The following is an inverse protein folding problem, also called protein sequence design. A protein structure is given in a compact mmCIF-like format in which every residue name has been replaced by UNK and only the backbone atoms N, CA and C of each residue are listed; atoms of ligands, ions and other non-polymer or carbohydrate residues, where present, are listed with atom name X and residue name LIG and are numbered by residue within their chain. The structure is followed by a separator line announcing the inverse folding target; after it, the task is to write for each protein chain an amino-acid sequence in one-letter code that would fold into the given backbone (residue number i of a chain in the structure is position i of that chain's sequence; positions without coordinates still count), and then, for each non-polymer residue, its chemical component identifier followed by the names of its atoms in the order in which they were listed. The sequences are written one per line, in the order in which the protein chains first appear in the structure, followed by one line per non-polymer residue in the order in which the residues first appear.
data_IF_614394832271
#
_entry.id   IF_614394832271
#
_cell.length_a   1.000
_cell.length_b   1.000
_cell.length_c   1.000
_cell.angle_alpha   90.00
_cell.angle_beta   90.00
_cell.angle_gamma   90.00
#
_symmetry.space_group_name_H-M   'P 1'
#
loop_
_entity.id
_entity.type
_entity.pdbx_description
1 polymer ?
#
# COMPACT_ATOMS: atom_id res chain seq x y z
N UNK A 1 0.65 0.11 -12.83
CA UNK A 1 0.45 0.33 -14.13
C UNK A 1 2.20 0.85 -14.49
N UNK A 2 2.08 1.03 -15.75
CA UNK A 2 4.00 1.38 -16.03
C UNK A 2 3.55 2.68 -17.00
N UNK A 3 3.93 3.89 -16.95
CA UNK A 3 4.60 5.23 -16.90
C UNK A 3 5.93 5.64 -17.28
N UNK A 4 5.98 6.10 -18.65
CA UNK A 4 7.56 6.49 -19.06
C UNK A 4 7.22 8.43 -19.09
N UNK A 5 8.26 8.75 -18.77
CA UNK A 5 8.79 10.33 -18.82
C UNK A 5 10.08 10.29 -19.34
N UNK A 6 10.53 11.56 -19.22
CA UNK A 6 12.15 11.97 -19.72
C UNK A 6 13.33 11.37 -18.15
N UNK A 7 12.99 10.47 -17.53
CA UNK A 7 13.30 9.56 -16.13
C UNK A 7 13.69 8.26 -16.79
N UNK A 8 12.63 7.95 -17.34
CA UNK A 8 12.59 6.47 -17.61
C UNK A 8 11.20 6.10 -17.53
N UNK A 9 10.93 4.64 -17.50
CA UNK A 9 10.22 3.63 -17.21
C UNK A 9 9.49 3.59 -15.33
N UNK A 10 8.57 3.55 -15.11
CA UNK A 10 8.40 3.73 -13.74
C UNK A 10 7.17 2.82 -13.66
N UNK A 11 6.86 2.57 -12.61
CA UNK A 11 5.74 1.66 -11.71
C UNK A 11 5.30 2.16 -11.13
N UNK A 12 3.98 2.95 -11.29
CA UNK A 12 3.28 4.25 -10.92
C UNK A 12 1.84 3.56 -10.05
N UNK A 13 1.24 4.12 -9.32
CA UNK A 13 0.14 4.73 -8.90
C UNK A 13 -0.53 6.15 -8.98
N UNK A 14 -1.34 6.42 -9.55
CA UNK A 14 -2.59 7.69 -9.46
C UNK A 14 -3.58 8.36 -8.41
N UNK A 15 -2.96 8.87 -7.87
CA UNK A 15 -4.63 9.47 -7.18
C UNK A 15 -5.35 10.33 -8.21
N UNK A 16 -6.87 10.16 -8.33
CA UNK A 16 -7.87 10.78 -9.70
C UNK A 16 -8.49 11.32 -8.03
N UNK A 17 -9.32 12.46 -8.36
CA UNK A 17 -10.46 13.16 -7.66
C UNK A 17 -11.57 12.54 -8.17
N UNK A 18 -12.80 13.63 -7.28
CA UNK A 18 -14.14 12.82 -7.53
C UNK A 18 -14.26 13.28 -9.12
N UNK A 19 -14.00 14.53 -9.06
CA UNK A 19 -13.91 15.26 -10.77
C UNK A 19 -13.25 14.97 -11.50
N UNK A 20 -12.43 13.44 -11.56
CA UNK A 20 -11.15 13.30 -12.37
C UNK A 20 -9.96 13.75 -12.49
N UNK A 21 -10.12 14.90 -11.35
CA UNK A 21 -8.53 15.82 -12.19
C UNK A 21 -7.60 14.60 -11.14
N UNK A 22 -6.24 14.08 -11.86
CA UNK A 22 -5.08 14.13 -11.24
C UNK A 22 -4.15 14.78 -10.26
N UNK A 23 -4.38 14.48 -8.92
CA UNK A 23 -4.24 14.79 -8.13
C UNK A 23 -2.57 14.42 -7.74
N UNK A 24 -2.05 13.63 -8.19
CA UNK A 24 -0.73 12.95 -8.19
C UNK A 24 -0.41 11.58 -8.47
N UNK A 25 0.44 11.80 -8.74
CA UNK A 25 0.92 10.19 -8.23
C UNK A 25 2.07 9.53 -7.37
N UNK A 26 2.48 8.50 -6.95
CA UNK A 26 3.23 8.04 -6.29
C UNK A 26 4.22 6.73 -7.20
N UNK A 27 5.13 7.02 -7.41
CA UNK A 27 6.04 6.27 -8.13
C UNK A 27 6.65 4.74 -7.12
N UNK A 28 7.04 3.61 -7.32
CA UNK A 28 7.22 3.07 -6.89
C UNK A 28 8.90 3.03 -6.71
N UNK A 29 9.41 2.81 -5.23
CA UNK A 29 10.58 3.85 -5.04
C UNK A 29 11.48 2.25 -4.68
N UNK A 30 11.10 1.08 -4.39
CA UNK A 30 12.24 0.20 -4.01
C UNK A 30 11.86 -1.23 -4.66
N UNK A 31 12.50 -1.58 -5.98
CA UNK A 31 12.02 -2.56 -6.11
C UNK A 31 12.25 -4.02 -5.95
N UNK A 32 11.01 -5.08 -6.38
CA UNK A 32 11.66 -6.39 -6.36
C UNK A 32 12.55 -6.46 -7.02
N UNK A 33 13.96 -7.74 -6.79
CA UNK A 33 15.19 -8.06 -7.00
C UNK A 33 14.55 -8.58 -8.76
N UNK A 34 12.81 -9.33 -8.58
CA UNK A 34 12.99 -9.81 -9.99
C UNK A 34 12.39 -8.96 -10.73
N UNK A 35 12.33 -7.87 -10.83
CA UNK A 35 12.11 -6.51 -11.38
C UNK A 35 13.12 -6.31 -12.21
N UNK A 36 14.26 -6.15 -11.94
CA UNK A 36 15.95 -5.60 -12.40
C UNK A 36 15.70 -5.53 -13.80
N UNK A 37 15.13 -6.51 -14.43
CA UNK A 37 15.34 -7.30 -15.54
C UNK A 37 14.47 -6.20 -17.01
N UNK A 38 13.03 -5.83 -16.35
CA UNK A 38 12.55 -4.48 -16.57
C UNK A 38 13.04 -3.34 -16.98
N UNK A 39 14.03 -2.98 -16.97
CA UNK A 39 14.50 -1.54 -17.04
C UNK A 39 14.28 -0.18 -16.13
N UNK A 40 13.13 -0.80 -15.67
CA UNK A 40 12.41 0.29 -14.89
C UNK A 40 13.20 1.22 -13.91
N UNK A 41 12.97 2.41 -13.58
CA UNK A 41 13.59 3.56 -13.06
C UNK A 41 13.07 4.19 -11.28
N UNK A 42 13.75 3.51 -10.55
CA UNK A 42 13.08 4.18 -9.13
C UNK A 42 12.61 5.63 -9.02
N UNK A 43 11.57 5.44 -8.39
CA UNK A 43 11.36 6.97 -7.89
C UNK A 43 11.69 7.31 -6.79
N UNK A 44 12.28 8.51 -6.87
CA UNK A 44 12.71 9.44 -5.45
C UNK A 44 12.01 9.74 -4.40
N UNK A 45 10.97 9.76 -4.04
CA UNK A 45 9.92 10.98 -3.66
C UNK A 45 8.91 10.14 -3.14
N UNK A 46 8.15 10.43 -2.08
CA UNK A 46 6.96 9.49 -1.71
C UNK A 46 5.99 11.07 -1.10
N UNK A 47 4.81 10.31 -1.58
CA UNK A 47 3.78 10.94 -1.14
C UNK A 47 2.72 11.09 -0.35
N UNK A 48 2.02 11.98 0.09
CA UNK A 48 0.30 11.53 0.60
C UNK A 48 -0.51 12.78 0.02
N UNK A 49 -1.76 11.65 0.11
CA UNK A 49 -2.53 12.49 -0.53
C UNK A 49 -4.23 12.72 0.19
N UNK A 50 -4.52 14.36 0.37
CA UNK A 50 -5.90 14.33 0.81
C UNK A 50 -7.31 14.19 -0.10
N UNK A 51 -7.96 13.30 0.67
CA UNK A 51 -9.52 13.52 -0.03
C UNK A 51 -10.35 13.68 1.07
N UNK A 52 -11.12 14.82 0.93
CA UNK A 52 -12.26 15.12 1.92
C UNK A 52 -11.57 14.97 3.66
N UNK A 53 -10.91 15.71 3.48
CA UNK A 53 -10.04 15.84 5.22
C UNK A 53 -9.25 14.57 5.66
N UNK A 54 -9.05 13.51 4.87
CA UNK A 54 -8.58 12.20 5.43
C UNK A 54 -7.19 11.85 4.01
N UNK A 55 -6.01 12.29 5.21
CA UNK A 55 -4.70 11.97 4.39
C UNK A 55 -4.63 10.16 3.84
N UNK A 56 -4.25 10.26 2.60
CA UNK A 56 -4.09 8.65 2.21
C UNK A 56 -2.69 8.59 1.59
N UNK A 57 -2.23 7.37 2.00
CA UNK A 57 -0.65 6.89 1.47
C UNK A 57 -0.75 5.52 0.53
N UNK A 58 -0.36 5.80 -0.44
CA UNK A 58 0.55 4.88 -1.48
C UNK A 58 1.98 3.93 -0.86
N UNK A 59 1.79 2.54 -1.55
CA UNK A 59 2.70 2.09 -1.15
C UNK A 59 2.46 0.48 -2.49
N UNK A 60 3.76 0.50 -3.36
CA UNK A 60 3.23 -0.51 -4.22
C UNK A 60 4.08 -1.68 -3.77
N UNK A 61 3.03 -2.76 -3.92
CA UNK A 61 3.57 -3.96 -4.25
C UNK A 61 5.02 -4.62 -2.91
N UNK A 62 5.62 -4.78 -3.59
CA UNK A 62 7.49 -5.55 -2.92
C UNK A 62 7.10 -4.78 -1.66
N UNK A 63 7.14 -2.98 -1.52
CA UNK A 63 7.05 -2.06 -0.53
C UNK A 63 6.30 -2.00 0.42
N UNK A 64 5.18 -2.86 0.36
CA UNK A 64 4.31 -2.29 1.59
C UNK A 64 4.36 -3.90 2.06
N UNK A 65 5.36 -5.05 1.67
CA UNK A 65 5.36 -6.21 2.43
C UNK A 65 6.83 -6.36 3.24
N UNK A 66 8.01 -5.77 2.56
CA UNK A 66 9.03 -6.01 2.76
C UNK A 66 9.65 -4.44 3.60
N UNK A 67 9.45 -3.41 3.40
CA UNK A 67 9.52 -2.30 4.29
C UNK A 67 8.63 -1.47 5.01
N UNK A 68 8.68 -2.01 6.36
CA UNK A 68 7.75 -1.28 7.15
C UNK A 68 7.93 0.26 6.85
N UNK A 69 9.45 0.73 6.87
CA UNK A 69 9.71 2.45 6.31
C UNK A 69 8.83 2.90 5.62
N UNK A 70 8.45 2.11 4.66
CA UNK A 70 7.35 2.34 3.75
C UNK A 70 5.98 3.11 4.20
N UNK A 71 5.03 2.42 4.82
CA UNK A 71 4.17 2.75 5.21
C UNK A 71 4.39 3.44 6.41
N UNK A 72 5.16 3.23 7.72
CA UNK A 72 5.59 3.92 8.50
C UNK A 72 5.85 5.64 8.45
N UNK A 73 6.44 5.53 7.18
CA UNK A 73 6.33 6.90 6.66
C UNK A 73 5.15 7.73 6.25
N UNK A 74 4.26 7.16 5.56
CA UNK A 74 3.32 7.71 5.08
C UNK A 74 2.20 7.83 6.36
N UNK A 75 2.33 7.26 7.44
CA UNK A 75 1.98 7.03 8.65
C UNK A 75 1.76 8.36 9.80
N UNK A 76 3.56 8.62 9.53
CA UNK A 76 3.82 9.77 10.16
C UNK A 76 3.30 10.89 9.57
N UNK A 77 3.28 10.89 8.38
CA UNK A 77 2.65 12.27 7.46
C UNK A 77 1.34 12.20 7.88
N UNK A 78 0.79 11.84 8.06
CA UNK A 78 -0.61 12.18 8.08
C UNK A 78 -1.50 10.92 7.87
N UNK A 79 -1.12 9.90 7.24
CA UNK A 79 -2.00 8.86 6.51
C UNK A 79 -2.84 7.99 7.51
N UNK A 80 -4.46 7.99 7.58
CA UNK A 80 -5.49 7.11 7.90
C UNK A 80 -5.20 5.88 7.48
N UNK A 81 -5.28 5.93 6.19
CA UNK A 81 -5.21 4.41 5.55
C UNK A 81 -4.06 4.48 4.71
N UNK A 82 -3.27 3.36 4.30
CA UNK A 82 -2.17 2.89 3.24
C UNK A 82 -2.71 2.07 1.91
N UNK A 83 -2.84 2.62 1.03
CA UNK A 83 -3.62 1.68 -0.02
C UNK A 83 -2.29 0.90 -0.78
N UNK A 84 -2.07 -0.36 -0.74
CA UNK A 84 -1.14 -1.19 -1.51
C UNK A 84 -1.80 -1.84 -2.59
N UNK A 85 -1.84 -1.35 -4.03
CA UNK A 85 -1.64 -2.49 -4.95
C UNK A 85 -0.80 -2.94 -5.45
N UNK A 86 -0.97 -4.62 -5.49
CA UNK A 86 0.08 -5.41 -5.67
C UNK A 86 -0.19 -6.69 -6.74
N UNK A 87 0.94 -7.34 -7.28
CA UNK A 87 1.20 -8.57 -7.77
C UNK A 87 1.84 -9.38 -6.78
N UNK A 88 1.31 -10.03 -6.54
CA UNK A 88 2.62 -11.34 -5.41
C UNK A 88 2.63 -12.22 -6.37
N UNK A 89 2.33 -12.87 -7.48
CA UNK A 89 2.48 -13.96 -8.24
C UNK A 89 2.03 -15.12 -7.11
N UNK A 90 2.76 -16.36 -7.59
CA UNK A 90 2.80 -17.97 -6.88
C UNK A 90 3.77 -17.82 -6.02
N UNK A 91 3.78 -17.70 -4.72
CA UNK A 91 4.76 -17.87 -3.72
C UNK A 91 5.10 -18.97 -2.80
N UNK A 92 5.86 -19.40 -2.53
CA UNK A 92 6.05 -20.88 -1.54
C UNK A 92 5.42 -20.40 -0.37
N UNK A 93 5.52 -19.18 0.32
CA UNK A 93 4.99 -19.03 1.38
C UNK A 93 3.60 -17.72 1.49
N UNK A 94 2.70 -17.77 0.99
CA UNK A 94 1.60 -16.68 0.89
C UNK A 94 1.25 -15.85 2.93
N UNK A 95 1.65 -17.16 3.63
CA UNK A 95 1.40 -16.56 5.00
C UNK A 95 2.19 -15.27 5.76
N UNK A 96 3.79 -15.22 4.97
CA UNK A 96 4.16 -14.02 5.32
C UNK A 96 3.53 -12.17 4.81
N UNK A 97 3.24 -12.88 3.49
CA UNK A 97 2.75 -11.61 2.95
C UNK A 97 1.15 -11.10 3.60
N UNK A 98 0.43 -12.35 3.87
CA UNK A 98 -1.02 -11.89 4.90
C UNK A 98 -0.37 -11.55 6.28
N UNK A 99 0.70 -11.94 6.66
CA UNK A 99 1.22 -11.62 8.27
C UNK A 99 1.81 -9.72 8.11
N UNK A 100 2.67 -9.66 6.77
CA UNK A 100 3.01 -8.35 6.83
C UNK A 100 2.31 -7.58 6.64
N UNK A 101 0.84 -7.56 5.90
CA UNK A 101 -0.08 -6.53 5.60
C UNK A 101 -0.97 -6.19 6.82
N UNK A 102 -1.16 -7.26 7.54
CA UNK A 102 -1.60 -7.11 8.71
C UNK A 102 -0.37 -6.23 10.07
N UNK A 103 0.84 -6.37 10.28
CA UNK A 103 1.55 -5.71 10.54
C UNK A 103 2.39 -4.30 10.30
N UNK A 104 1.90 -3.90 9.05
CA UNK A 104 1.68 -2.90 7.93
C UNK A 104 0.80 -1.79 8.92
N UNK A 105 -0.41 -2.30 9.31
CA UNK A 105 -1.45 -1.55 9.82
C UNK A 105 -1.27 -1.73 11.31
N UNK A 106 -1.39 -2.72 12.16
CA UNK A 106 -1.40 -2.26 13.35
C UNK A 106 0.20 -2.29 14.30
N UNK A 107 1.20 -1.93 13.33
CA UNK A 107 2.58 -1.58 13.92
C UNK A 107 2.26 0.00 13.81
N UNK A 108 1.29 0.92 12.46
CA UNK A 108 1.57 1.99 12.90
C UNK A 108 -0.12 2.41 13.44
N UNK A 109 -0.91 1.67 13.66
CA UNK A 109 -2.57 1.98 13.79
C UNK A 109 -3.48 2.79 12.54
N UNK A 110 -3.27 2.27 11.38
CA UNK A 110 -3.90 2.89 10.38
C UNK A 110 -4.18 1.87 9.75
N UNK A 111 -5.63 2.25 8.92
CA UNK A 111 -6.35 1.07 8.06
C UNK A 111 -4.90 0.36 6.81
N UNK A 112 -4.98 -0.58 6.22
CA UNK A 112 -4.18 -1.16 5.38
C UNK A 112 -5.33 -1.58 4.35
N UNK A 113 -5.28 -1.48 2.94
CA UNK A 113 -5.97 -2.11 1.84
C UNK A 113 -5.12 -2.18 1.01
N UNK A 114 -4.83 -3.75 0.95
CA UNK A 114 -4.09 -4.18 -0.14
C UNK A 114 -4.83 -4.62 -0.86
N UNK A 115 -4.87 -4.70 -2.38
CA UNK A 115 -5.88 -4.86 -3.91
C UNK A 115 -5.18 -5.92 -4.44
N UNK A 116 -5.44 -6.86 -5.06
CA UNK A 116 -4.28 -7.89 -5.55
C UNK A 116 -5.63 -8.31 -7.15
N UNK A 117 -4.90 -9.16 -8.02
CA UNK A 117 -5.78 -9.60 -8.94
C UNK A 117 -6.07 -10.83 -8.48
N UNK A 118 -7.44 -11.16 -9.22
CA UNK A 118 -7.82 -12.46 -8.86
C UNK A 118 -7.46 -13.59 -9.97
N UNK A 119 -6.24 -13.57 -10.21
CA UNK A 119 -5.76 -15.12 -11.06
C UNK A 119 -4.94 -16.27 -10.00
N UNK A 120 -5.23 -17.12 -11.21
CA UNK A 120 -5.11 -18.65 -10.27
C UNK A 120 -3.65 -18.46 -9.62
N UNK A 121 -2.90 -17.70 -9.92
CA UNK A 121 -1.00 -17.75 -9.35
C UNK A 121 -1.75 -16.65 -7.86
N UNK A 122 -2.45 -16.15 -7.78
CA UNK A 122 -2.36 -14.96 -6.35
C UNK A 122 -3.22 -15.85 -5.34
N UNK A 123 -2.31 -16.42 -4.40
CA UNK A 123 -2.52 -16.55 -2.82
C UNK A 123 -2.91 -15.90 -2.20
N UNK A 124 -2.58 -14.55 -2.16
CA UNK A 124 -2.63 -13.63 -1.88
C UNK A 124 -3.88 -12.03 -2.18
N UNK A 125 -4.94 -12.64 -1.18
CA UNK A 125 -5.84 -11.84 -1.84
C UNK A 125 -6.62 -10.48 -1.32
N UNK A 126 -6.57 -9.78 -1.95
CA UNK A 126 -7.48 -8.25 -1.68
C UNK A 126 -7.82 -8.64 -0.70
N UNK A 127 -7.72 -7.45 0.67
CA UNK A 127 -8.01 -7.56 2.15
C UNK A 127 -7.84 -5.64 2.36
N UNK A 128 -8.93 -5.58 3.43
CA UNK A 128 -8.93 -4.51 4.27
C UNK A 128 -8.60 -4.80 5.51
N UNK A 129 -8.13 -3.97 6.44
CA UNK A 129 -7.09 -4.58 7.58
C UNK A 129 -7.52 -3.22 8.87
N UNK A 130 -8.22 -3.40 9.54
CA UNK A 130 -8.56 -2.35 11.13
C UNK A 130 -7.48 -1.49 11.40
N UNK A 131 -7.23 -0.69 12.17
CA UNK A 131 -5.64 -0.37 12.76
C UNK A 131 -5.41 -0.49 13.90
N UNK A 132 -6.24 -1.76 14.29
CA UNK A 132 -5.42 -2.82 15.21
C UNK A 132 -5.28 -4.52 14.79
N UNK A 133 -5.01 -4.54 13.70
CA UNK A 133 -4.54 -5.85 12.89
C UNK A 133 -5.94 -6.44 12.45
N UNK A 134 -7.13 -6.48 12.52
CA UNK A 134 -8.04 -7.33 12.26
C UNK A 134 -8.35 -7.16 10.88
N UNK A 135 -8.47 -8.17 9.57
CA UNK A 135 -9.24 -8.58 8.30
C UNK A 135 -10.20 -8.23 8.76
N UNK A 136 -10.78 -6.84 8.73
CA UNK A 136 -12.19 -6.38 8.09
C UNK A 136 -13.18 -7.44 6.90
N UNK A 137 -12.86 -7.46 5.80
CA UNK A 137 -13.15 -8.31 4.58
C UNK A 137 -11.76 -8.74 4.11
N UNK A 138 -11.84 -10.01 3.39
CA UNK A 138 -10.86 -11.01 2.41
C UNK A 138 -11.48 -11.28 1.56
N UNK A 139 -11.20 -11.10 0.26
CA UNK A 139 -11.49 -11.48 -1.11
C UNK A 139 -11.14 -12.96 -1.07
N UNK A 140 -12.42 -13.54 -1.74
CA UNK A 140 -12.18 -15.19 -1.99
C UNK A 140 -10.90 -15.17 -3.18
N UNK A 141 -10.08 -16.26 -2.87
CA UNK A 141 -9.28 -16.51 -3.89
C UNK A 141 -9.95 -16.60 -5.39
N UNK A 142 -9.46 -16.14 -6.61
CA UNK A 142 -9.82 -16.43 -7.98
C UNK A 142 -10.97 -15.82 -8.29
N UNK A 143 -11.66 -15.29 -7.55
CA UNK A 143 -12.72 -14.56 -7.77
C UNK A 143 -12.51 -13.12 -8.07
N UNK A 144 -12.99 -12.10 -9.02
CA UNK A 144 -13.44 -10.71 -9.03
C UNK A 144 -14.42 -10.39 -7.93
N UNK A 145 -13.92 -9.59 -7.46
CA UNK A 145 -14.76 -8.96 -5.96
C UNK A 145 -14.87 -7.71 -5.85
N UNK A 146 -15.80 -6.96 -6.19
CA UNK A 146 -15.86 -5.81 -5.19
C UNK A 146 -16.08 -5.86 -3.71
N UNK A 147 -15.21 -5.48 -2.94
CA UNK A 147 -15.00 -5.17 -1.56
C UNK A 147 -15.58 -3.60 -1.17
N UNK A 148 -16.64 -3.36 0.05
CA UNK A 148 -16.64 -1.90 0.16
C UNK A 148 -17.13 -2.50 1.74
N UNK A 149 -16.92 -1.75 2.75
CA UNK A 149 -16.41 -1.21 3.74
C UNK A 149 -16.59 -0.15 4.25
N UNK A 150 -17.09 0.44 5.29
CA UNK A 150 -17.49 1.67 6.16
C UNK A 150 -16.42 2.01 6.95
N UNK A 151 -15.35 2.77 7.04
CA UNK A 151 -14.47 3.18 7.59
C UNK A 151 -14.79 4.45 8.70
N UNK A 152 -14.54 4.71 10.15
CA UNK A 152 -13.91 6.10 10.50
C UNK A 152 -12.61 6.16 10.48
N UNK A 153 -12.26 7.21 9.96
CA UNK A 153 -10.62 7.43 9.59
C UNK A 153 -10.26 7.62 11.09
N UNK A 154 -10.96 7.98 12.21
CA UNK A 154 -10.44 8.47 13.43
C UNK A 154 -10.17 7.06 13.93
N UNK A 155 -10.59 6.24 14.04
CA UNK A 155 -10.28 4.85 14.79
C UNK A 155 -8.53 4.98 14.30
N UNK A 156 -7.84 5.09 13.25
CA UNK A 156 -6.62 5.34 12.82
C UNK A 156 -5.83 6.42 13.60
N UNK A 157 -5.73 6.09 14.76
CA UNK A 157 -4.80 6.67 16.02
C UNK A 157 -3.51 7.08 15.21
N UNK A 158 -3.09 6.69 14.02
CA UNK A 158 -1.34 7.07 14.21
C UNK A 158 -0.54 6.88 15.51
N UNK A 159 -0.64 6.58 16.39
CA UNK A 159 -0.53 6.71 17.96
C UNK A 159 0.88 6.22 17.86
N UNK A 160 1.39 4.44 17.57
CA UNK A 160 2.73 4.18 17.17
C UNK A 160 3.64 4.75 15.95
N UNK A 161 2.64 5.28 14.95
CA UNK A 161 3.26 6.19 14.22
C UNK A 161 4.03 7.24 14.62
N UNK A 162 3.59 8.04 15.63
CA UNK A 162 3.78 9.30 15.94
C UNK A 162 4.84 9.21 17.13
N UNK A 163 4.97 8.09 18.32
CA UNK A 163 6.11 7.74 18.69
C UNK A 163 6.72 7.43 17.93
N UNK A 164 7.40 6.60 17.42
CA UNK A 164 8.77 6.45 16.37
C UNK A 164 9.53 7.54 16.67
N UNK A 165 10.70 7.21 17.20
CA UNK A 165 11.98 7.93 16.92
C UNK A 165 13.09 7.90 15.91
N UNK A 166 12.86 8.57 14.86
CA UNK A 166 14.25 7.61 14.08
C UNK A 166 15.89 8.71 14.56
N UNK A 167 15.59 9.41 14.99
CA UNK A 167 17.00 9.77 15.87
C UNK A 167 17.78 9.32 16.47
N UNK A 168 17.36 7.52 17.37
CA UNK A 168 17.80 6.71 17.93
C UNK A 168 18.70 5.85 17.06
N UNK A 169 19.12 5.74 15.64
CA UNK A 169 19.81 5.13 14.45
C UNK A 169 20.22 6.14 13.48
#
# INVERSE_FOLDING_TARGET
MEWQDDLGLHIVAFMISESGEILGYQTKNQYDPDEDKFGYVPGTHRRVFEIKGVTLGIVICHEGWRYPETVRWAARQGARIVFHPQFTNEVTNPEFYQNAMICRSGENNIFFASVNYALESQNVTTTIISPFGERLTVAAPRQEQLLVWDIDPNQASRRLADRYNPGLF
#
